data_IF_312442808743
#
_entry.id   IF_312442808743
#
_cell.length_a   1.000
_cell.length_b   1.000
_cell.length_c   1.000
_cell.angle_alpha   90.00
_cell.angle_beta   90.00
_cell.angle_gamma   90.00
#
_symmetry.space_group_name_H-M   'P 1'
#
loop_
_entity.id
_entity.type
_entity.pdbx_description
1 polymer ?
#
# COMPACT_ATOMS: atom_id res chain seq x y z
N UNK A 1 6.04 -3.88 4.49
CA UNK A 1 7.66 -3.31 4.47
C UNK A 1 8.00 -3.05 3.63
N UNK A 2 9.15 -3.40 3.06
CA UNK A 2 9.70 -3.92 1.66
C UNK A 2 8.83 -4.65 0.17
N UNK A 3 8.14 -5.36 0.42
CA UNK A 3 6.89 -5.57 -0.63
C UNK A 3 6.01 -3.94 -0.79
N UNK A 4 5.76 -3.91 -0.30
CA UNK A 4 5.27 -2.06 -0.34
C UNK A 4 5.99 -1.38 -1.24
N UNK A 5 7.67 -1.22 -0.96
CA UNK A 5 8.50 -0.33 -1.88
C UNK A 5 7.95 -1.22 -3.12
N UNK A 6 8.72 -1.84 -3.30
CA UNK A 6 8.58 -3.58 -4.61
C UNK A 6 7.51 -2.90 -5.35
N UNK A 7 6.10 -3.39 -4.89
CA UNK A 7 4.87 -2.82 -5.27
C UNK A 7 4.67 -1.45 -5.91
N UNK A 8 5.17 -0.73 -5.13
CA UNK A 8 5.22 0.71 -5.96
C UNK A 8 5.70 0.63 -7.18
N UNK A 9 7.56 0.36 -7.05
CA UNK A 9 7.92 0.45 -8.27
C UNK A 9 7.70 -0.33 -9.67
N UNK A 10 7.30 -1.61 -9.18
CA UNK A 10 6.37 -3.00 -10.09
C UNK A 10 5.06 -1.87 -10.74
N UNK A 11 4.09 -1.10 -9.78
CA UNK A 11 2.82 -0.54 -10.51
C UNK A 11 3.41 0.63 -11.46
N UNK A 12 4.31 1.67 -10.64
CA UNK A 12 4.64 3.20 -11.63
C UNK A 12 4.05 3.08 -12.92
N UNK A 13 5.27 2.63 -13.67
CA UNK A 13 4.99 2.45 -14.88
C UNK A 13 3.33 2.48 -15.49
N UNK A 14 2.54 1.68 -14.77
CA UNK A 14 1.30 1.07 -14.83
C UNK A 14 0.60 2.54 -15.03
N UNK A 15 0.60 2.74 -13.85
CA UNK A 15 -0.05 3.85 -12.66
C UNK A 15 0.28 5.56 -13.37
N UNK A 16 1.50 5.69 -14.13
CA UNK A 16 1.67 7.16 -14.11
C UNK A 16 1.05 7.00 -15.98
N UNK A 17 0.55 6.00 -16.85
CA UNK A 17 0.04 6.02 -18.01
C UNK A 17 -1.72 6.58 -17.90
N UNK A 18 -2.17 6.36 -16.91
CA UNK A 18 -3.91 6.91 -15.96
C UNK A 18 -3.51 8.25 -15.09
N UNK A 19 -2.14 8.71 -15.02
CA UNK A 19 -2.11 9.96 -14.00
C UNK A 19 -1.00 10.07 -13.55
N UNK A 20 0.02 10.96 -14.16
CA UNK A 20 1.18 11.15 -13.22
C UNK A 20 1.66 11.75 -11.93
N UNK A 21 0.49 12.34 -11.56
CA UNK A 21 0.21 12.94 -10.03
C UNK A 21 0.07 11.68 -8.82
N UNK A 22 -1.00 10.79 -9.72
CA UNK A 22 -1.46 9.73 -8.84
C UNK A 22 -0.19 8.43 -8.64
N UNK A 23 0.28 8.18 -9.26
CA UNK A 23 1.56 7.73 -9.44
C UNK A 23 2.34 8.15 -8.75
N UNK A 24 3.04 9.49 -8.20
CA UNK A 24 3.88 9.56 -7.46
C UNK A 24 3.49 9.95 -5.86
N UNK A 25 2.01 10.30 -5.85
CA UNK A 25 1.26 9.95 -4.38
C UNK A 25 0.93 8.57 -4.14
N UNK A 26 1.34 7.69 -4.70
CA UNK A 26 0.99 6.12 -4.21
C UNK A 26 2.86 5.74 -4.04
N UNK A 27 3.56 5.89 -4.90
CA UNK A 27 5.00 5.31 -4.49
C UNK A 27 5.41 6.48 -3.36
N UNK A 28 4.70 7.61 -3.12
CA UNK A 28 5.04 8.37 -1.92
C UNK A 28 4.47 8.32 -0.46
N UNK A 29 3.48 7.78 -0.90
CA UNK A 29 2.52 7.24 0.49
C UNK A 29 2.97 6.19 0.93
N UNK A 30 3.28 4.72 0.33
CA UNK A 30 3.93 3.50 0.18
C UNK A 30 5.50 3.59 0.80
N UNK A 31 6.25 4.71 0.23
CA UNK A 31 7.67 4.61 0.99
C UNK A 31 7.49 5.42 2.53
N UNK A 32 6.70 6.15 2.56
CA UNK A 32 6.40 6.90 4.03
C UNK A 32 6.15 5.86 4.74
N UNK A 33 4.85 4.75 4.62
CA UNK A 33 4.33 3.74 5.67
C UNK A 33 5.45 2.87 5.77
N UNK A 34 6.13 2.56 4.86
CA UNK A 34 7.34 1.88 5.14
C UNK A 34 8.08 2.49 6.07
N UNK A 35 8.74 3.73 5.70
CA UNK A 35 9.47 4.65 6.42
C UNK A 35 8.87 4.82 8.19
N UNK A 36 7.49 4.64 8.62
CA UNK A 36 7.26 5.10 9.84
C UNK A 36 7.04 3.44 10.45
N UNK A 37 6.36 2.61 9.66
CA UNK A 37 7.07 0.91 10.04
C UNK A 37 8.30 0.84 10.57
N UNK A 38 9.66 1.29 10.27
CA UNK A 38 10.70 1.06 10.29
C UNK A 38 11.23 1.83 11.56
N UNK A 39 10.78 2.90 11.66
CA UNK A 39 10.50 3.58 12.93
C UNK A 39 9.75 3.38 14.11
N UNK A 40 9.13 2.49 13.89
CA UNK A 40 7.67 1.72 14.89
C UNK A 40 8.67 0.80 15.41
N UNK A 41 9.38 -0.26 14.65
CA UNK A 41 10.01 -1.07 14.87
C UNK A 41 11.21 -1.03 15.81
N UNK A 42 12.43 0.16 15.28
CA UNK A 42 13.53 0.38 15.69
C UNK A 42 13.06 1.01 17.60
N UNK A 43 11.85 1.69 17.53
CA UNK A 43 11.19 1.58 18.64
C UNK A 43 11.10 0.26 19.83
N UNK A 44 10.57 -0.47 19.44
CA UNK A 44 10.72 -1.78 19.86
C UNK A 44 11.53 -2.46 20.16
N UNK A 45 12.85 -2.99 19.39
CA UNK A 45 14.23 -3.09 19.73
C UNK A 45 14.42 -2.05 20.37
N UNK A 46 15.08 -1.05 20.51
CA UNK A 46 15.45 -0.49 21.68
C UNK A 46 14.67 -0.38 23.26
N UNK A 47 13.31 -1.01 23.13
CA UNK A 47 12.57 -1.21 24.26
C UNK A 47 13.20 -2.85 24.83
N UNK A 48 13.41 -3.69 23.97
CA UNK A 48 14.34 -4.97 23.92
C UNK A 48 15.93 -5.05 24.32
N UNK A 49 16.74 -3.78 23.98
CA UNK A 49 18.24 -3.60 24.23
C UNK A 49 17.95 -3.12 25.71
N UNK A 50 16.97 -2.27 26.00
CA UNK A 50 17.13 -1.33 27.41
C UNK A 50 16.55 -2.90 28.28
N UNK A 51 15.59 -3.39 27.97
CA UNK A 51 15.28 -4.57 29.40
C UNK A 51 16.27 -5.41 29.24
N UNK A 52 17.45 -5.67 28.27
CA UNK A 52 18.21 -6.70 28.27
C UNK A 52 19.51 -5.77 28.93
N UNK A 53 19.82 -5.17 28.94
CA UNK A 53 20.86 -4.15 29.53
C UNK A 53 21.08 -3.76 31.07
N UNK A 54 19.89 -3.80 31.03
CA UNK A 54 19.71 -3.20 32.38
C UNK A 54 18.44 -4.36 33.35
N UNK A 55 18.76 -5.40 32.67
CA UNK A 55 18.31 -6.88 33.59
C UNK A 55 18.67 -6.79 34.62
N UNK A 56 17.44 -6.92 35.82
CA UNK A 56 17.67 -6.86 37.32
C UNK A 56 17.87 -5.44 37.75
N UNK A 57 17.57 -4.39 37.16
CA UNK A 57 17.61 -2.91 37.64
C UNK A 57 16.56 -2.70 38.37
N UNK A 58 16.95 -2.04 39.93
CA UNK A 58 15.69 -1.46 40.82
C UNK A 58 15.41 -0.17 41.07
N UNK A 59 14.30 0.24 41.96
CA UNK A 59 14.37 1.39 42.51
C UNK A 59 14.27 2.86 41.45
N UNK A 60 15.13 3.82 41.55
CA UNK A 60 14.67 5.45 40.43
C UNK A 60 14.88 4.81 39.20
N UNK A 61 16.64 3.66 39.20
CA UNK A 61 16.72 3.45 37.28
C UNK A 61 15.89 2.20 37.10
N UNK A 62 14.82 1.69 37.53
CA UNK A 62 13.66 0.65 37.12
C UNK A 62 12.24 1.74 36.92
N UNK A 63 12.24 2.35 37.68
CA UNK A 63 11.31 3.79 36.80
C UNK A 63 11.81 4.58 35.89
N UNK A 64 12.62 4.82 36.01
CA UNK A 64 13.27 5.53 34.57
C UNK A 64 13.17 4.91 33.15
N UNK A 65 13.74 3.38 33.37
CA UNK A 65 13.31 2.36 32.31
C UNK A 65 11.78 2.01 31.56
N UNK A 66 11.55 1.72 33.00
CA UNK A 66 9.72 2.15 32.49
C UNK A 66 9.09 3.50 31.97
N UNK A 67 9.79 4.33 32.29
CA UNK A 67 9.12 5.96 31.61
C UNK A 67 9.79 6.20 30.06
N UNK A 68 10.68 5.74 29.93
CA UNK A 68 11.43 5.48 28.61
C UNK A 68 10.66 4.61 27.83
N UNK A 69 11.00 3.08 28.42
CA UNK A 69 10.14 2.19 27.36
C UNK A 69 8.58 2.56 27.19
N UNK A 70 7.99 3.37 28.13
CA UNK A 70 6.14 3.88 27.78
C UNK A 70 6.53 5.07 26.83
N UNK A 71 7.67 5.81 26.59
CA UNK A 71 7.96 6.87 25.14
C UNK A 71 7.66 6.32 24.05
N UNK A 72 8.55 5.06 23.97
CA UNK A 72 8.80 4.74 23.01
C UNK A 72 7.58 4.02 22.58
N UNK A 73 6.83 3.10 23.35
CA UNK A 73 5.56 2.48 23.04
C UNK A 73 4.83 3.57 22.50
N UNK A 74 4.79 4.95 22.77
CA UNK A 74 3.98 5.90 22.21
C UNK A 74 4.45 6.38 20.87
N UNK A 75 5.81 6.43 20.77
CA UNK A 75 6.16 6.37 19.16
C UNK A 75 5.81 5.47 18.63
N UNK A 76 5.72 4.18 18.74
CA UNK A 76 5.50 2.82 17.77
C UNK A 76 3.62 3.41 17.44
N UNK A 77 3.21 3.73 18.71
CA UNK A 77 1.67 3.46 18.92
C UNK A 77 1.65 4.66 17.32
N UNK A 78 1.63 5.64 17.72
CA UNK A 78 1.98 7.00 16.47
C UNK A 78 2.26 6.52 15.21
N UNK A 79 3.80 6.14 14.78
CA UNK A 79 3.85 5.71 13.40
C UNK A 79 3.10 4.66 13.10
N UNK A 80 2.43 3.48 14.00
CA UNK A 80 1.16 2.43 13.63
C UNK A 80 0.16 3.14 13.32
N UNK A 81 -0.46 4.12 13.82
CA UNK A 81 -1.71 5.02 14.01
C UNK A 81 -1.60 5.84 11.79
N UNK A 82 -0.67 6.53 12.08
CA UNK A 82 -0.45 7.17 10.88
C UNK A 82 0.36 6.31 9.55
N UNK A 83 0.88 5.11 9.78
CA UNK A 83 1.60 4.39 9.17
C UNK A 83 0.65 3.49 8.53
N UNK A 84 0.06 2.05 9.01
CA UNK A 84 -1.40 1.51 8.40
C UNK A 84 -2.40 1.94 8.89
N UNK A 85 -2.71 3.04 9.56
CA UNK A 85 -3.66 3.17 9.73
C UNK A 85 -4.11 4.29 8.78
N UNK A 86 -3.31 5.34 7.81
CA UNK A 86 -3.78 5.97 6.93
C UNK A 86 -3.18 5.98 5.83
N UNK A 87 -2.06 5.29 5.50
CA UNK A 87 -1.38 5.33 4.32
C UNK A 87 -1.97 4.20 3.20
N UNK A 88 -2.86 3.40 3.61
CA UNK A 88 -3.21 2.28 2.79
C UNK A 88 -4.74 3.15 2.20
N UNK A 89 -5.65 3.77 2.81
CA UNK A 89 -6.15 4.29 2.36
C UNK A 89 -5.65 5.35 1.13
N UNK A 90 -4.78 6.48 0.84
CA UNK A 90 -4.59 7.17 0.25
C UNK A 90 -3.93 6.05 -0.87
N UNK A 91 -3.13 5.07 -0.52
CA UNK A 91 -2.78 4.39 -1.60
C UNK A 91 -4.29 3.63 -2.49
N UNK A 92 -5.16 3.10 -1.53
CA UNK A 92 -6.31 3.15 -2.40
C UNK A 92 -7.05 3.86 -3.19
N UNK A 93 -6.94 4.98 -2.84
CA UNK A 93 -8.06 6.23 -3.40
C UNK A 93 -7.25 6.06 -4.74
N UNK A 94 -5.61 6.00 -4.76
CA UNK A 94 -5.02 6.10 -5.85
C UNK A 94 -5.26 5.24 -6.67
N UNK A 95 -4.45 4.22 -6.43
CA UNK A 95 -4.77 2.87 -6.98
C UNK A 95 -6.29 2.30 -7.29
N UNK A 96 -7.04 2.21 -6.68
CA UNK A 96 -8.40 1.65 -6.85
C UNK A 96 -9.54 2.65 -8.22
N UNK A 97 -9.52 3.78 -7.55
CA UNK A 97 -9.92 4.94 -8.83
C UNK A 97 -9.22 4.86 -9.95
N UNK A 98 -7.87 4.07 -10.42
CA UNK A 98 -7.15 3.77 -11.72
C UNK A 98 -7.64 2.31 -12.59
N UNK A 99 -7.85 1.30 -11.43
CA UNK A 99 -8.47 0.12 -12.11
C UNK A 99 -9.67 -0.02 -12.33
N UNK A 100 -10.53 1.21 -11.69
CA UNK A 100 -11.75 1.53 -12.23
C UNK A 100 -12.05 2.47 -13.41
N UNK A 101 -10.95 3.23 -13.70
CA UNK A 101 -11.19 3.73 -14.83
C UNK A 101 -10.11 2.84 -16.00
N UNK A 102 -9.86 1.86 -15.88
CA UNK A 102 -8.75 1.56 -16.79
C UNK A 102 -9.79 -0.10 -16.94
N UNK A 103 -10.89 -0.72 -16.11
CA UNK A 103 -11.02 -1.75 -16.89
C UNK A 103 -10.60 -2.48 -16.47
N UNK A 104 -8.94 -3.13 -15.67
CA UNK A 104 -8.42 -4.12 -15.95
C UNK A 104 -8.87 -5.62 -14.94
N UNK A 105 -9.30 -5.09 -14.21
CA UNK A 105 -9.89 -5.67 -13.00
C UNK A 105 -11.75 -5.72 -13.11
N UNK A 106 -12.03 -6.90 -12.52
CA UNK A 106 -13.61 -6.90 -12.53
C UNK A 106 -13.92 -5.82 -11.43
N UNK A 107 -15.11 -4.72 -11.90
CA UNK A 107 -15.62 -3.64 -10.74
C UNK A 107 -15.95 -3.53 -9.72
N UNK A 108 -16.13 -5.31 -9.09
CA UNK A 108 -16.33 -4.89 -8.00
C UNK A 108 -15.24 -5.04 -6.78
N UNK A 109 -13.77 -5.32 -7.35
CA UNK A 109 -13.14 -5.20 -6.76
C UNK A 109 -12.37 -3.61 -6.43
N UNK A 110 -12.48 -2.29 -7.16
CA UNK A 110 -12.53 -1.35 -6.97
C UNK A 110 -12.92 -0.70 -5.94
N UNK A 111 -14.39 -1.17 -6.13
CA UNK A 111 -15.58 -1.00 -5.26
C UNK A 111 -15.22 -1.07 -3.84
N UNK A 112 -14.87 -2.48 -3.62
CA UNK A 112 -14.75 -2.87 -1.98
C UNK A 112 -13.56 -2.48 -1.37
N UNK A 113 -12.70 -1.60 -2.26
CA UNK A 113 -11.56 -0.70 -1.89
C UNK A 113 -11.94 0.43 -1.58
N UNK A 114 -12.62 0.97 -2.56
CA UNK A 114 -13.50 2.89 -2.10
C UNK A 114 -14.13 2.46 -0.99
N UNK A 115 -15.06 1.46 -0.70
CA UNK A 115 -15.51 1.37 0.58
C UNK A 115 -14.77 1.18 2.00
N UNK A 116 -14.04 0.44 1.54
CA UNK A 116 -12.96 0.19 2.75
C UNK A 116 -12.10 1.01 3.00
N UNK A 117 -11.59 2.60 2.12
CA UNK A 117 -11.56 3.71 2.29
C UNK A 117 -11.87 4.29 3.60
N UNK A 118 -12.87 4.73 3.36
CA UNK A 118 -13.89 5.56 4.28
C UNK A 118 -13.87 4.91 5.85
N UNK A 119 -14.27 3.41 5.81
CA UNK A 119 -14.25 2.90 6.84
C UNK A 119 -12.85 2.85 7.64
N UNK A 120 -11.48 2.52 6.91
CA UNK A 120 -10.52 2.73 7.43
C UNK A 120 -9.83 4.02 8.06
N UNK A 121 -10.31 5.18 7.36
CA UNK A 121 -10.36 6.30 8.06
C UNK A 121 -10.94 6.72 9.23
N UNK A 122 -12.34 6.47 9.51
CA UNK A 122 -13.20 6.87 10.36
C UNK A 122 -12.42 6.19 11.47
N UNK A 123 -12.00 4.48 11.46
CA UNK A 123 -11.68 4.01 12.62
C UNK A 123 -9.79 4.86 12.76
N UNK A 124 -9.24 5.28 11.77
CA UNK A 124 -7.91 5.96 12.64
C UNK A 124 -8.56 7.22 13.19
N UNK A 125 -9.24 8.19 12.50
CA UNK A 125 -9.91 9.12 13.36
C UNK A 125 -10.53 8.93 14.78
N UNK A 126 -10.88 7.95 14.80
CA UNK A 126 -12.17 7.32 16.05
C UNK A 126 -10.66 6.86 17.29
N UNK A 127 -9.46 6.20 16.60
CA UNK A 127 -8.33 5.88 17.68
C UNK A 127 -7.39 7.21 17.99
N UNK A 128 -7.67 8.25 16.80
CA UNK A 128 -7.02 9.46 17.15
C UNK A 128 -7.62 10.58 18.58
N UNK A 129 -8.93 10.30 18.12
CA UNK A 129 -9.55 10.51 19.30
C UNK A 129 -9.62 10.29 20.46
N UNK A 130 -9.10 8.66 20.72
CA UNK A 130 -8.93 8.11 21.97
C UNK A 130 -10.32 7.27 22.47
N UNK A 131 -11.11 6.96 21.01
CA UNK A 131 -12.44 6.16 21.07
C UNK A 131 -11.82 4.70 21.19
N UNK A 132 -10.89 3.93 20.55
CA UNK A 132 -10.67 2.73 20.94
C UNK A 132 -8.89 2.79 20.52
N UNK A 133 -7.97 1.44 20.72
CA UNK A 133 -6.83 1.58 20.38
C UNK A 133 -6.55 0.83 18.69
N UNK A 134 -5.29 1.46 18.21
CA UNK A 134 -5.42 1.01 16.99
C UNK A 134 -5.18 -0.37 16.78
N UNK A 135 -4.84 -0.87 17.89
CA UNK A 135 -4.65 -2.42 17.90
C UNK A 135 -5.85 -3.42 18.24
N UNK A 136 -6.73 -2.36 18.53
CA UNK A 136 -7.92 -3.20 18.96
C UNK A 136 -9.22 -3.82 17.78
N UNK A 137 -9.86 -5.01 18.25
CA UNK A 137 -10.46 -5.52 17.74
C UNK A 137 -11.69 -4.94 16.68
N UNK A 138 -11.77 -3.82 17.52
CA UNK A 138 -12.95 -2.60 16.50
C UNK A 138 -12.10 -2.59 15.69
N UNK A 139 -10.74 -1.69 15.60
CA UNK A 139 -10.05 -1.04 14.89
C UNK A 139 -9.81 -2.14 13.39
N UNK A 140 -9.25 -3.59 14.14
CA UNK A 140 -9.24 -4.17 12.79
C UNK A 140 -10.70 -4.62 11.95
N UNK A 141 -12.02 -4.42 12.83
CA UNK A 141 -13.33 -5.02 11.59
C UNK A 141 -13.37 -4.10 10.69
N UNK A 142 -12.42 -2.71 11.33
CA UNK A 142 -12.76 -1.47 9.95
C UNK A 142 -11.94 -1.63 8.85
N UNK A 143 -10.45 -2.26 9.40
CA UNK A 143 -9.60 -2.45 8.56
C UNK A 143 -10.16 -3.66 7.68
N UNK A 144 -10.60 -4.72 7.92
CA UNK A 144 -10.85 -5.73 6.57
C UNK A 144 -11.50 -5.15 5.36
N UNK A 145 -12.31 -4.62 4.97
CA UNK A 145 -12.27 -4.51 3.90
C UNK A 145 -11.49 -3.84 2.90
N UNK A 146 -10.44 -3.00 3.62
CA UNK A 146 -9.56 -2.65 2.98
C UNK A 146 -8.14 -3.57 3.10
N UNK A 147 -8.03 -4.53 3.87
CA UNK A 147 -6.99 -5.73 3.99
C UNK A 147 -7.15 -6.93 2.99
N UNK A 148 -8.80 -6.76 2.80
CA UNK A 148 -9.39 -7.96 1.74
C UNK A 148 -9.20 -7.42 0.55
N UNK A 149 -9.92 -6.03 0.33
CA UNK A 149 -9.14 -5.62 -1.33
C UNK A 149 -7.77 -5.53 -1.52
N UNK A 150 -6.41 -4.89 -0.85
CA UNK A 150 -5.54 -5.00 -1.04
C UNK A 150 -4.73 -6.62 -1.29
N UNK A 151 -5.24 -7.55 -0.68
CA UNK A 151 -4.91 -9.13 -0.58
C UNK A 151 -5.25 -9.41 -2.13
N UNK A 152 -6.62 -9.18 -2.28
CA UNK A 152 -7.52 -9.55 -3.62
C UNK A 152 -6.83 -9.15 -4.63
N UNK A 153 -6.14 -7.70 -4.83
CA UNK A 153 -5.60 -7.30 -5.96
C UNK A 153 -4.34 -7.35 -6.35
N UNK A 154 -3.59 -8.02 -5.17
CA UNK A 154 -1.99 -8.50 -4.80
C UNK A 154 -2.48 -10.09 -5.67
N UNK A 155 -3.18 -10.78 -5.25
CA UNK A 155 -3.75 -12.30 -5.43
C UNK A 155 -4.22 -12.13 -6.95
N UNK A 156 -4.71 -11.40 -7.41
CA UNK A 156 -5.34 -11.20 -9.05
C UNK A 156 -3.99 -10.51 -9.95
N UNK A 157 -3.14 -9.80 -9.38
CA UNK A 157 -1.97 -9.33 -9.86
C UNK A 157 -0.87 -10.52 -10.38
N UNK A 158 -0.96 -11.43 -9.04
CA UNK A 158 0.33 -12.57 -9.08
C UNK A 158 -0.10 -13.33 -9.91
N UNK A 159 -1.09 -13.93 -10.25
CA UNK A 159 -1.85 -15.37 -11.02
C UNK A 159 -2.75 -14.76 -12.96
N UNK A 160 -2.95 -13.53 -12.52
CA UNK A 160 -3.49 -13.01 -13.73
C UNK A 160 -2.59 -12.31 -14.63
N UNK A 161 -1.92 -11.28 -13.77
CA UNK A 161 -1.97 -9.89 -14.52
C UNK A 161 -2.49 -8.82 -15.10
N UNK A 162 -2.14 -8.20 -15.87
CA UNK A 162 -3.07 -6.93 -16.03
C UNK A 162 -3.84 -7.62 -17.46
N UNK A 163 -5.04 -7.42 -17.87
CA UNK A 163 -5.95 -7.22 -19.23
C UNK A 163 -5.06 -6.01 -20.45
N UNK A 164 -4.66 -6.64 -20.95
CA UNK A 164 -4.12 -5.76 -22.26
C UNK A 164 -5.14 -5.16 -22.82
N UNK A 165 -5.59 -4.11 -22.60
CA UNK A 165 -6.37 -3.19 -23.30
C UNK A 165 -6.01 -3.38 -25.09
N UNK A 166 -7.37 -3.84 -26.02
CA UNK A 166 -6.70 -4.36 -27.31
C UNK A 166 -6.52 -2.92 -28.03
N UNK A 167 -5.68 -2.77 -28.08
CA UNK A 167 -5.37 -1.17 -29.08
C UNK A 167 -3.89 -1.20 -29.88
N UNK A 168 -3.70 -2.42 -30.65
CA UNK A 168 -2.34 -2.44 -31.99
C UNK A 168 -3.32 -2.83 -32.60
N UNK A 169 -4.40 -2.77 -33.23
CA UNK A 169 -4.60 -2.82 -34.93
C UNK A 169 -3.50 -2.39 -35.74
N UNK A 170 -2.44 -3.62 -35.77
CA UNK A 170 -1.18 -3.21 -36.48
C UNK A 170 -1.74 -3.19 -37.96
N UNK A 171 -2.17 -1.80 -38.79
CA UNK A 171 -2.88 -1.82 -40.07
C UNK A 171 -2.34 -2.81 -40.96
N UNK A 172 -3.04 -3.86 -41.99
CA UNK A 172 -2.89 -4.78 -42.66
C UNK A 172 -2.46 -3.63 -43.42
N UNK A 173 -1.17 -3.39 -43.97
CA UNK A 173 -0.58 -2.86 -44.96
C UNK A 173 -0.36 -3.86 -46.49
N UNK A 174 -1.43 -3.92 -46.90
CA UNK A 174 -1.52 -4.64 -48.16
C UNK A 174 -0.19 -4.22 -48.54
N UNK A 175 0.49 -5.19 -48.88
CA UNK A 175 1.57 -4.98 -49.71
C UNK A 175 1.46 -5.62 -51.48
N UNK A 176 1.23 -4.54 -52.31
CA UNK A 176 0.90 -4.89 -53.80
C UNK A 176 2.12 -6.07 -54.38
N UNK A 177 1.21 -6.84 -54.39
CA UNK A 177 2.32 -7.79 -55.53
C UNK A 177 2.97 -7.60 -56.40
N UNK A 178 3.91 -7.32 -56.56
CA UNK A 178 4.36 -6.73 -57.84
C UNK A 178 4.67 -8.30 -58.64
N UNK A 179 3.81 -8.16 -60.07
CA UNK A 179 3.80 -9.10 -60.83
C UNK A 179 5.02 -9.44 -61.45
N UNK A 180 6.06 -10.25 -61.60
CA UNK A 180 7.28 -10.34 -62.72
C UNK A 180 6.73 -10.59 -63.88
N UNK A 181 6.90 -9.08 -64.99
CA UNK A 181 7.12 -9.07 -66.12
C UNK A 181 8.00 -9.84 -67.05
N UNK A 182 7.95 -10.80 -67.49
CA UNK A 182 8.16 -11.89 -68.49
C UNK A 182 9.04 -10.97 -69.29
N UNK A 183 9.96 -11.40 -69.88
CA UNK A 183 11.02 -11.40 -70.67
C UNK A 183 10.48 -11.45 -72.13
N UNK A 184 10.41 -10.45 -73.46
CA UNK A 184 10.37 -10.60 -74.93
C UNK A 184 10.09 -9.15 -75.25
N UNK A 185 11.03 -8.42 -76.32
CA UNK A 185 11.70 -8.86 -77.44
C UNK A 185 12.87 -7.59 -77.70
#
# INVERSE_FOLDING_TARGET
>A
GLTGIGTAVALYPFIKRHGGGRAVGFVASRTLEVAMLAVGAVAVLAIFTLRHDYAGATGVTATSLTTAASSLVAVKNWTFLFGPGVMPAINAICFASIMYQSRLVPRWIPTVGLIGVPLLLISSTASLFGAWDQSSSTALFFALPIATWELSVGLYMTFKGFRKVAGSTTGNGNVPTEQPALVTV
#
